data_IF_719598367766
#
_entry.id   IF_719598367766
#
_cell.length_a   1.000
_cell.length_b   1.000
_cell.length_c   1.000
_cell.angle_alpha   90.00
_cell.angle_beta   90.00
_cell.angle_gamma   90.00
#
_symmetry.space_group_name_H-M   'P 1'
#
loop_
_entity.id
_entity.type
_entity.pdbx_description
1 polymer ?
#
# COMPACT_ATOMS: atom_id res chain seq x y z
N UNK A 1 9.90 13.66 -45.50
CA UNK A 1 8.97 12.69 -45.17
C UNK A 1 9.15 12.05 -43.23
N UNK A 2 8.02 12.00 -43.14
CA UNK A 2 8.26 11.63 -41.47
C UNK A 2 8.13 10.28 -41.70
N UNK A 3 9.81 9.83 -40.92
CA UNK A 3 10.01 8.16 -40.65
C UNK A 3 9.05 8.45 -39.16
N UNK A 4 8.00 7.73 -38.74
CA UNK A 4 8.21 7.40 -36.89
C UNK A 4 9.30 6.22 -37.27
N UNK A 5 10.34 6.11 -36.92
CA UNK A 5 11.23 5.46 -36.18
C UNK A 5 10.76 4.54 -35.62
N UNK A 6 10.54 3.13 -35.69
CA UNK A 6 9.89 2.26 -34.50
C UNK A 6 10.32 2.47 -33.01
N UNK A 7 11.81 2.41 -33.11
CA UNK A 7 12.09 3.04 -31.75
C UNK A 7 11.37 4.07 -31.43
N UNK A 8 11.23 5.07 -31.90
CA UNK A 8 10.95 6.28 -31.21
C UNK A 8 9.03 5.85 -30.69
N UNK A 9 8.48 5.23 -31.81
CA UNK A 9 6.97 4.99 -31.29
C UNK A 9 6.78 4.10 -29.96
N UNK A 10 7.51 3.24 -29.59
CA UNK A 10 8.19 2.52 -28.87
C UNK A 10 8.52 3.19 -27.48
N UNK A 11 9.66 3.97 -27.73
CA UNK A 11 9.22 4.86 -26.23
C UNK A 11 8.60 5.92 -25.63
N UNK A 12 7.40 6.34 -26.73
CA UNK A 12 6.12 6.86 -26.28
C UNK A 12 5.51 5.86 -26.07
N UNK A 13 5.04 4.82 -26.07
CA UNK A 13 4.39 3.73 -25.68
C UNK A 13 4.77 3.43 -24.48
N UNK A 14 6.11 3.05 -24.17
CA UNK A 14 6.63 2.95 -23.01
C UNK A 14 6.18 3.88 -21.81
N UNK A 15 6.57 5.23 -22.41
CA UNK A 15 6.35 6.34 -21.32
C UNK A 15 4.81 6.57 -21.21
N UNK A 16 4.10 6.37 -22.08
CA UNK A 16 2.41 5.90 -21.59
C UNK A 16 2.37 4.94 -20.74
N UNK A 17 2.66 4.14 -20.74
CA UNK A 17 2.68 2.57 -19.86
C UNK A 17 2.92 3.18 -18.58
N UNK A 18 4.24 3.88 -18.30
CA UNK A 18 4.91 4.36 -17.19
C UNK A 18 4.06 5.03 -16.46
N UNK A 19 3.86 6.05 -17.38
CA UNK A 19 2.91 7.33 -16.60
C UNK A 19 1.45 6.58 -16.16
N UNK A 20 0.85 5.63 -16.73
CA UNK A 20 -0.31 5.22 -16.09
C UNK A 20 0.17 4.42 -15.01
N UNK A 21 1.10 3.51 -14.86
CA UNK A 21 1.20 2.72 -14.06
C UNK A 21 1.86 3.89 -12.24
N UNK A 22 2.57 4.88 -12.49
CA UNK A 22 2.97 5.96 -11.91
C UNK A 22 1.21 6.85 -11.22
N UNK A 23 0.22 6.85 -12.09
CA UNK A 23 -0.91 7.55 -11.85
C UNK A 23 -1.35 6.31 -10.75
N UNK A 24 -1.50 4.94 -11.03
CA UNK A 24 -2.34 4.20 -9.52
C UNK A 24 -1.31 4.11 -8.49
N UNK A 25 0.49 4.07 -9.06
CA UNK A 25 1.18 4.11 -7.54
C UNK A 25 0.77 5.54 -6.41
N UNK A 26 0.71 6.34 -7.23
CA UNK A 26 0.53 8.07 -7.31
C UNK A 26 -1.21 7.87 -6.13
N UNK A 27 -1.80 7.42 -6.95
CA UNK A 27 -3.39 7.62 -6.18
C UNK A 27 -3.26 6.79 -5.05
N UNK A 28 -2.65 5.07 -4.97
CA UNK A 28 -2.52 4.30 -3.87
C UNK A 28 -1.82 5.41 -2.83
N UNK A 29 -0.89 5.97 -3.06
CA UNK A 29 -0.11 6.81 -2.34
C UNK A 29 -0.53 7.99 -1.32
N UNK A 30 -1.51 8.92 -2.38
CA UNK A 30 -2.75 9.55 -1.44
C UNK A 30 -3.22 9.04 -0.63
N UNK A 31 -3.97 7.90 -1.18
CA UNK A 31 -5.50 7.02 -0.35
C UNK A 31 -4.67 6.78 1.14
N UNK A 32 -3.07 6.18 1.19
CA UNK A 32 -2.58 5.92 2.62
C UNK A 32 -2.21 7.18 2.98
N UNK A 33 -1.91 7.88 2.47
CA UNK A 33 -1.15 9.65 3.16
C UNK A 33 -2.55 10.11 3.70
N UNK A 34 -3.25 9.90 3.01
CA UNK A 34 -4.93 11.22 3.60
C UNK A 34 -5.40 10.62 4.86
N UNK A 35 -4.65 9.90 5.76
CA UNK A 35 -5.01 8.82 6.93
C UNK A 35 -3.86 8.84 7.63
N UNK A 36 -3.89 9.31 8.80
CA UNK A 36 -2.49 8.77 9.55
C UNK A 36 -2.79 7.37 10.19
N UNK A 37 -3.61 6.98 10.39
CA UNK A 37 -3.82 5.41 10.32
C UNK A 37 -3.80 4.49 9.42
N UNK A 38 -4.21 5.09 8.71
CA UNK A 38 -3.19 4.40 7.49
C UNK A 38 -2.13 4.07 7.35
N UNK A 39 -1.43 5.31 7.00
CA UNK A 39 0.09 5.31 7.44
C UNK A 39 1.16 4.47 8.64
N UNK A 40 0.20 4.68 9.76
CA UNK A 40 0.40 3.57 11.07
C UNK A 40 1.04 2.32 10.69
N UNK A 41 -0.30 1.85 10.33
CA UNK A 41 -0.94 0.67 10.23
C UNK A 41 -0.09 -0.33 9.01
N UNK A 42 0.08 1.23 7.81
CA UNK A 42 1.15 0.32 6.62
C UNK A 42 3.02 0.17 6.83
N UNK A 43 3.10 0.76 7.86
CA UNK A 43 4.31 1.10 8.65
C UNK A 43 4.47 0.12 9.83
N UNK A 44 3.94 -0.06 10.16
CA UNK A 44 3.96 -1.34 11.47
C UNK A 44 3.70 -2.85 10.73
N UNK A 45 3.11 -3.30 9.33
CA UNK A 45 2.76 -4.53 9.05
C UNK A 45 4.28 -4.56 7.94
N UNK A 46 4.52 -3.11 7.77
CA UNK A 46 5.65 -3.24 6.76
C UNK A 46 7.46 -3.98 7.61
N UNK A 47 7.00 -4.39 9.43
CA UNK A 47 7.91 -4.50 10.25
C UNK A 47 7.83 -6.07 10.05
N UNK A 48 6.70 -6.76 9.76
CA UNK A 48 6.38 -8.01 10.15
C UNK A 48 4.64 -8.21 10.25
N UNK A 49 4.29 -9.34 9.95
CA UNK A 49 2.97 -9.36 10.01
C UNK A 49 2.08 -9.42 11.47
N UNK A 50 1.18 -9.14 11.76
CA UNK A 50 0.42 -9.21 13.38
C UNK A 50 -1.01 -8.94 12.99
N UNK A 51 -1.25 -9.22 14.39
CA UNK A 51 -2.79 -9.19 14.55
C UNK A 51 -3.42 -7.60 14.90
N UNK A 52 -4.23 -7.38 14.67
CA UNK A 52 -5.18 -5.44 15.27
C UNK A 52 -5.07 -5.65 16.35
N UNK A 53 -4.49 -6.50 17.31
CA UNK A 53 -4.73 -5.84 18.60
C UNK A 53 -2.87 -5.65 18.83
N UNK A 54 -2.20 -6.62 18.22
CA UNK A 54 -0.67 -6.21 18.15
C UNK A 54 -0.46 -4.49 17.53
N UNK A 55 -0.93 -4.41 16.29
CA UNK A 55 -0.92 -3.06 15.91
C UNK A 55 -1.42 -2.15 16.62
N UNK A 56 -2.53 -1.51 18.02
CA UNK A 56 -3.06 -1.24 18.62
C UNK A 56 -2.58 -0.73 19.89
N UNK A 57 -1.96 -2.02 20.06
CA UNK A 57 -1.14 -1.91 21.24
C UNK A 57 0.14 -1.28 21.11
N UNK A 58 1.13 -1.67 19.89
CA UNK A 58 2.67 -1.10 19.59
C UNK A 58 2.29 -0.10 18.81
N UNK A 59 1.40 0.27 17.95
CA UNK A 59 1.30 1.80 17.77
C UNK A 59 0.51 2.87 19.12
N UNK A 60 -0.08 2.49 19.82
CA UNK A 60 -0.80 3.13 20.74
C UNK A 60 -2.10 3.79 20.37
N UNK A 61 -2.67 2.90 19.62
CA UNK A 61 -3.92 3.67 18.99
C UNK A 61 -4.94 2.39 18.90
N UNK A 62 -6.61 3.55 19.11
CA UNK A 62 -7.54 2.74 19.33
C UNK A 62 -7.60 1.46 18.43
N UNK A 63 -7.97 0.39 18.40
CA UNK A 63 -8.57 -0.95 18.03
C UNK A 63 -9.16 -0.94 16.68
N UNK A 64 -10.14 0.63 16.70
CA UNK A 64 -11.44 0.55 16.14
C UNK A 64 -10.73 1.38 14.91
N UNK A 65 -9.75 2.28 15.43
CA UNK A 65 -8.78 3.07 13.96
C UNK A 65 -8.11 1.87 13.33
N UNK A 66 -7.47 0.89 14.13
CA UNK A 66 -6.75 -0.32 13.46
C UNK A 66 -7.50 -0.99 12.32
N UNK A 67 -8.90 -1.27 12.99
CA UNK A 67 -9.75 -2.37 12.36
C UNK A 67 -10.08 -1.65 10.88
N UNK A 68 -10.40 -0.11 10.88
CA UNK A 68 -11.08 0.55 10.08
C UNK A 68 -10.06 0.71 8.28
N UNK A 69 -8.50 1.15 9.24
CA UNK A 69 -7.33 1.33 8.58
C UNK A 69 -7.26 -0.14 7.90
N UNK A 70 -6.89 -1.34 8.54
CA UNK A 70 -6.70 -2.62 7.87
C UNK A 70 -8.19 -3.48 6.56
N UNK A 71 -9.12 -2.74 7.42
CA UNK A 71 -10.08 -2.72 5.71
C UNK A 71 -10.01 -2.48 4.29
N UNK A 72 -9.76 -0.58 4.98
CA UNK A 72 -9.46 0.20 4.10
C UNK A 72 -8.04 -0.23 2.54
N UNK A 73 -7.10 -0.45 3.53
CA UNK A 73 -6.00 -0.69 3.11
C UNK A 73 -6.29 -2.21 2.14
N UNK A 74 -6.64 -3.12 2.95
CA UNK A 74 -7.32 -4.62 2.40
C UNK A 74 -8.06 -3.99 1.37
N UNK A 75 -8.68 -3.45 1.00
CA UNK A 75 -9.59 -3.01 -0.59
C UNK A 75 -8.95 -2.50 -1.77
N UNK A 76 -7.28 -2.01 -1.48
CA UNK A 76 -6.23 -1.30 -2.66
C UNK A 76 -5.86 -2.77 -2.35
N UNK A 77 -5.97 -3.81 -1.62
CA UNK A 77 -5.25 -4.42 -2.13
C UNK A 77 -3.53 -4.24 -1.46
N UNK A 78 -3.57 -3.82 -0.39
CA UNK A 78 -1.83 -2.86 0.16
C UNK A 78 -1.68 -3.87 1.55
N UNK A 79 -2.57 -4.67 2.25
CA UNK A 79 -2.22 -5.39 2.81
C UNK A 79 -3.41 -7.27 2.79
N UNK A 80 -3.17 -8.21 3.74
CA UNK A 80 -4.27 -9.49 3.43
C UNK A 80 -3.89 -10.02 4.64
N UNK A 81 -5.25 -10.37 4.61
CA UNK A 81 -5.48 -11.79 6.10
C UNK A 81 -4.50 -12.56 5.55
N UNK A 82 -3.76 -13.32 6.36
CA UNK A 82 -2.84 -14.37 6.38
C UNK A 82 -2.86 -15.87 6.96
N UNK A 83 -4.35 -16.17 8.13
CA UNK A 83 -4.95 -17.04 8.04
C UNK A 83 -6.50 -16.93 7.50
N UNK A 84 -7.27 -18.06 8.03
CA UNK A 84 -8.80 -18.55 7.04
C UNK A 84 -9.66 -17.33 7.72
N UNK A 85 -10.72 -16.60 6.73
CA UNK A 85 -11.45 -15.69 6.64
C UNK A 85 -12.17 -16.30 8.09
N UNK A 86 -13.05 -17.06 8.24
CA UNK A 86 -13.84 -18.11 9.16
C UNK A 86 -13.12 -17.80 10.60
N UNK A 87 -11.70 -17.58 11.05
CA UNK A 87 -11.04 -17.40 12.05
C UNK A 87 -11.62 -16.08 12.86
N UNK A 88 -11.98 -15.92 13.96
CA UNK A 88 -12.49 -14.94 14.52
C UNK A 88 -11.51 -14.45 15.66
N UNK A 89 -10.50 -15.19 15.70
CA UNK A 89 -9.64 -14.79 17.04
C UNK A 89 -7.73 -14.93 16.51
N UNK A 90 -6.92 -14.13 16.96
CA UNK A 90 -5.84 -14.23 16.36
C UNK A 90 -5.39 -14.27 14.79
N UNK A 91 -6.35 -12.83 14.34
CA UNK A 91 -6.66 -12.86 12.31
C UNK A 91 -5.38 -11.73 12.45
N UNK A 92 -4.46 -12.52 11.83
CA UNK A 92 -3.41 -11.90 11.73
C UNK A 92 -2.65 -11.28 10.07
N UNK A 93 -2.35 -10.21 9.98
CA UNK A 93 -2.68 -9.19 8.43
C UNK A 93 -1.12 -9.15 8.40
N UNK A 94 -0.95 -9.32 6.95
CA UNK A 94 0.48 -8.98 6.38
C UNK A 94 0.77 -8.13 5.23
N UNK A 95 1.39 -6.98 4.75
CA UNK A 95 1.62 -6.27 4.14
C UNK A 95 1.76 -7.06 2.62
N UNK A 96 1.10 -7.05 1.28
CA UNK A 96 1.04 -7.24 0.11
C UNK A 96 2.31 -6.65 -0.68
N UNK A 97 2.94 -7.73 -1.76
CA UNK A 97 3.68 -6.92 -2.20
C UNK A 97 3.74 -5.34 -3.05
N UNK A 98 2.55 -5.05 -2.95
CA UNK A 98 2.11 -4.00 -4.09
C UNK A 98 1.98 -3.04 -2.75
N UNK A 99 1.74 -3.49 -1.58
CA UNK A 99 1.77 -2.87 -0.42
C UNK A 99 3.54 -2.21 0.40
N UNK A 100 3.83 -3.66 -0.16
CA UNK A 100 5.55 -2.80 -0.08
C UNK A 100 6.07 -2.21 -0.73
N UNK A 101 5.82 -1.82 -2.44
CA UNK A 101 5.80 -1.17 -3.11
C UNK A 101 5.76 0.32 -3.13
N UNK A 102 4.04 0.39 -2.54
CA UNK A 102 3.45 1.63 -2.05
C UNK A 102 4.75 2.66 -0.66
N UNK A 103 4.84 1.44 0.25
CA UNK A 103 5.83 2.02 1.13
C UNK A 103 7.09 2.57 1.11
N UNK A 104 7.78 1.97 -0.19
CA UNK A 104 8.84 1.72 -0.24
C UNK A 104 9.12 3.35 -0.67
N UNK A 105 7.99 3.43 -1.98
CA UNK A 105 8.06 5.42 -2.62
C UNK A 105 7.51 6.37 -1.76
N UNK A 106 6.64 5.48 -0.42
CA UNK A 106 6.32 6.83 0.29
C UNK A 106 7.41 7.28 0.60
N UNK A 107 8.55 6.29 1.39
CA UNK A 107 10.11 6.58 2.14
C UNK A 107 11.10 7.45 1.50
N UNK A 108 10.76 6.68 0.18
CA UNK A 108 11.69 7.69 -0.79
C UNK A 108 11.27 9.28 -0.80
N UNK A 109 10.16 9.52 -1.07
CA UNK A 109 9.48 10.82 -1.32
C UNK A 109 9.26 11.13 0.09
N UNK A 110 9.71 10.88 1.18
CA UNK A 110 9.89 11.54 2.58
C UNK A 110 8.04 11.50 3.04
N UNK A 111 7.60 10.66 2.48
CA UNK A 111 5.80 10.90 2.56
C UNK A 111 5.53 10.11 4.00
N UNK A 112 6.60 9.83 4.40
CA UNK A 112 6.25 8.90 5.84
C UNK A 112 7.03 8.77 6.80
N UNK A 113 6.71 9.32 7.91
CA UNK A 113 8.15 9.25 8.98
C UNK A 113 8.12 8.33 10.11
#
# INVERSE_FOLDING_TARGET
>A
MLRFDSLAAMALLFEYYEAGRMSDEWNAIGFVISSNYRVTVLRRLNEGPATPSQIANDEDIAITHVSRALRELGERDLVELLVPENRRKGRVYGITEKGERIWQEMQSQNLAE
#
